data_IF_709817134106
#
_entry.id   IF_709817134106
#
_cell.length_a   1.000
_cell.length_b   1.000
_cell.length_c   1.000
_cell.angle_alpha   90.00
_cell.angle_beta   90.00
_cell.angle_gamma   90.00
#
_symmetry.space_group_name_H-M   'P 1'
#
loop_
_entity.id
_entity.type
_entity.pdbx_description
1 polymer ?
#
# COMPACT_ATOMS: atom_id res chain seq x y z
N UNK A 1 -43.27 10.52 30.44
CA UNK A 1 -42.07 9.83 30.58
C UNK A 1 -41.80 9.71 28.86
N UNK A 2 -40.39 10.48 28.69
CA UNK A 2 -39.80 10.46 27.06
C UNK A 2 -38.99 8.96 26.80
N UNK A 3 -39.51 8.04 25.84
CA UNK A 3 -39.43 7.22 25.38
C UNK A 3 -38.30 7.80 24.29
N UNK A 4 -36.86 7.57 24.57
CA UNK A 4 -35.77 7.68 23.65
C UNK A 4 -36.35 6.60 22.78
N UNK A 5 -36.68 7.12 21.39
CA UNK A 5 -36.33 6.06 20.91
C UNK A 5 -35.08 6.18 19.81
N UNK A 6 -34.30 5.44 20.54
CA UNK A 6 -33.14 5.23 19.58
C UNK A 6 -33.07 4.03 18.82
N UNK A 7 -32.85 4.33 17.43
CA UNK A 7 -32.55 3.63 15.92
C UNK A 7 -31.92 3.00 16.43
N UNK A 8 -32.73 1.54 15.68
CA UNK A 8 -31.75 0.19 15.68
C UNK A 8 -31.02 -0.10 15.38
N UNK A 9 -29.61 0.25 15.16
CA UNK A 9 -28.92 0.26 14.30
C UNK A 9 -28.52 -1.31 14.13
N UNK A 10 -28.21 -0.91 12.87
CA UNK A 10 -27.87 -2.51 12.21
C UNK A 10 -26.29 -3.05 12.48
N UNK A 11 -26.86 -4.50 12.70
CA UNK A 11 -25.68 -5.17 13.95
C UNK A 11 -24.02 -5.51 13.35
N UNK A 12 -23.79 -4.69 12.61
CA UNK A 12 -22.31 -4.39 11.99
C UNK A 12 -22.14 -3.07 12.70
N UNK A 13 -22.78 -2.23 12.69
CA UNK A 13 -22.50 -0.88 13.13
C UNK A 13 -22.61 -0.89 14.41
N UNK A 14 -23.31 -1.35 15.50
CA UNK A 14 -23.02 -1.86 16.70
C UNK A 14 -22.01 -2.36 17.23
N UNK A 15 -21.41 -3.54 16.12
CA UNK A 15 -20.36 -4.03 16.78
C UNK A 15 -18.84 -3.49 16.52
N UNK A 16 -19.18 -2.52 15.31
CA UNK A 16 -18.35 -1.17 15.30
C UNK A 16 -18.07 -0.53 16.64
N UNK A 17 -19.42 0.32 16.46
CA UNK A 17 -19.19 1.21 18.13
C UNK A 17 -18.59 0.31 19.35
N UNK A 18 -19.07 -1.12 19.60
CA UNK A 18 -18.97 -1.83 20.62
C UNK A 18 -17.12 -1.78 20.77
N UNK A 19 -16.50 -2.03 19.34
CA UNK A 19 -14.80 -2.24 19.68
C UNK A 19 -14.33 -1.12 19.66
N UNK A 20 -14.89 0.22 19.51
CA UNK A 20 -14.43 1.19 19.38
C UNK A 20 -14.52 1.72 20.83
N UNK A 21 -15.37 1.64 21.18
CA UNK A 21 -15.99 1.94 22.92
C UNK A 21 -14.84 1.12 24.16
N UNK A 22 -14.67 -0.18 23.38
CA UNK A 22 -13.70 -0.76 24.24
C UNK A 22 -12.25 -0.09 23.84
N UNK A 23 -11.58 0.02 23.00
CA UNK A 23 -10.52 0.59 22.39
C UNK A 23 -10.09 1.72 23.61
N UNK A 24 -11.28 2.57 23.20
CA UNK A 24 -11.18 4.09 24.19
C UNK A 24 -11.35 4.03 25.32
N UNK A 25 -11.95 2.71 26.07
CA UNK A 25 -11.47 2.44 27.25
C UNK A 25 -10.46 2.20 27.64
N UNK A 26 -9.98 1.19 26.76
CA UNK A 26 -8.59 0.44 26.94
C UNK A 26 -7.11 1.31 26.84
N UNK A 27 -7.47 2.82 26.05
CA UNK A 27 -6.51 3.40 25.88
C UNK A 27 -6.56 4.16 27.32
N UNK A 28 -7.96 4.70 27.93
CA UNK A 28 -7.86 5.32 29.16
C UNK A 28 -7.26 4.56 30.57
N UNK A 29 -7.47 3.24 30.74
CA UNK A 29 -7.10 2.64 31.71
C UNK A 29 -5.34 2.08 31.09
N UNK A 30 -5.20 1.79 30.45
CA UNK A 30 -3.66 1.21 30.30
C UNK A 30 -3.10 2.13 28.56
N UNK A 31 -2.89 3.09 29.21
CA UNK A 31 -2.05 3.95 27.70
C UNK A 31 -1.20 3.20 27.34
N UNK A 32 -0.11 2.32 28.08
CA UNK A 32 1.60 2.38 27.81
C UNK A 32 0.81 1.00 26.93
N UNK A 33 0.50 0.32 27.65
CA UNK A 33 0.33 -1.42 26.70
C UNK A 33 -0.70 -0.71 25.44
N UNK A 34 -1.51 -0.01 25.21
CA UNK A 34 -2.18 0.11 24.27
C UNK A 34 -1.07 1.00 23.14
N UNK A 35 0.01 2.02 23.68
CA UNK A 35 0.55 2.56 22.61
C UNK A 35 1.94 1.30 21.98
N UNK A 36 2.50 0.10 23.01
CA UNK A 36 3.12 -0.25 22.65
C UNK A 36 2.44 -1.26 21.29
N UNK A 37 1.37 -1.29 21.70
CA UNK A 37 0.22 -2.60 20.49
C UNK A 37 0.39 -1.44 19.52
N UNK A 38 0.60 -0.13 19.40
CA UNK A 38 0.24 1.13 17.89
C UNK A 38 1.63 0.96 17.53
N UNK A 39 2.89 0.94 18.43
CA UNK A 39 4.09 0.72 17.85
C UNK A 39 4.18 -0.48 17.31
N UNK A 40 3.66 -1.75 17.49
CA UNK A 40 3.96 -2.97 16.90
C UNK A 40 3.34 -2.86 15.55
N UNK A 41 2.18 -2.74 15.68
CA UNK A 41 1.22 -2.55 14.63
C UNK A 41 1.90 -1.34 13.27
N UNK A 42 2.36 -0.38 13.70
CA UNK A 42 3.15 0.48 12.94
C UNK A 42 4.49 0.02 12.43
N UNK A 43 4.99 -0.51 13.25
CA UNK A 43 6.48 -0.97 12.56
C UNK A 43 5.91 -2.63 11.97
N UNK A 44 4.82 -3.40 11.84
CA UNK A 44 4.49 -4.55 11.30
C UNK A 44 4.40 -3.68 9.46
N UNK A 45 3.06 -2.77 10.03
CA UNK A 45 2.57 -2.33 8.99
C UNK A 45 3.80 -1.67 7.69
N UNK A 46 4.50 -0.75 8.18
CA UNK A 46 6.03 -0.16 7.63
C UNK A 46 6.62 -1.41 7.08
N UNK A 47 7.06 -2.56 7.85
CA UNK A 47 7.55 -3.91 7.19
C UNK A 47 7.00 -4.53 5.99
N UNK A 48 5.66 -4.50 5.86
CA UNK A 48 5.13 -4.66 5.36
C UNK A 48 5.03 -4.09 3.66
N UNK A 49 4.84 -3.03 3.95
CA UNK A 49 5.18 -1.80 2.69
C UNK A 49 6.20 -2.28 2.25
N UNK A 50 7.75 -1.96 3.00
CA UNK A 50 8.72 -2.17 2.30
C UNK A 50 9.19 -3.18 2.13
N UNK A 51 8.48 -4.99 2.26
CA UNK A 51 8.67 -6.07 1.83
C UNK A 51 8.04 -5.84 0.11
N UNK A 52 6.87 -5.18 0.11
CA UNK A 52 6.04 -5.24 -0.90
C UNK A 52 6.43 -4.08 -2.26
N UNK A 53 7.49 -3.44 -1.22
CA UNK A 53 8.25 -2.41 -2.09
C UNK A 53 9.42 -3.35 -2.77
N UNK A 54 9.87 -3.72 -2.19
CA UNK A 54 11.35 -4.99 -2.53
C UNK A 54 10.98 -5.81 -3.43
N UNK A 55 10.08 -6.43 -3.34
CA UNK A 55 9.29 -7.38 -4.40
C UNK A 55 9.53 -6.90 -5.68
N UNK A 56 8.35 -5.40 -5.56
CA UNK A 56 8.51 -4.85 -6.80
C UNK A 56 9.64 -4.92 -7.23
N UNK A 57 10.80 -3.86 -6.74
CA UNK A 57 12.05 -3.71 -7.23
C UNK A 57 13.10 -4.73 -7.93
N UNK A 58 12.68 -6.38 -7.18
CA UNK A 58 13.63 -7.20 -7.46
C UNK A 58 12.46 -7.89 -8.88
N UNK A 59 11.56 -7.62 -9.21
CA UNK A 59 10.42 -7.84 -10.01
C UNK A 59 11.18 -7.15 -11.36
N UNK A 60 10.75 -6.16 -11.02
CA UNK A 60 11.40 -4.77 -12.68
C UNK A 60 13.21 -5.04 -12.50
N UNK A 61 13.92 -5.50 -11.87
CA UNK A 61 15.31 -6.18 -12.11
C UNK A 61 15.33 -7.13 -12.91
N UNK A 62 14.90 -8.19 -13.08
CA UNK A 62 14.51 -9.55 -14.34
C UNK A 62 14.24 -8.70 -15.83
N UNK A 63 13.94 -7.30 -15.47
CA UNK A 63 13.23 -6.69 -16.70
C UNK A 63 14.00 -6.39 -17.56
N UNK A 64 14.03 -5.90 -19.40
CA UNK A 64 15.26 -5.41 -19.67
C UNK A 64 15.66 -3.11 -19.25
N UNK A 65 16.26 -3.26 -19.62
CA UNK A 65 16.73 -1.67 -19.67
C UNK A 65 15.81 -0.74 -20.36
N UNK A 66 15.03 -1.20 -20.99
CA UNK A 66 14.04 -0.56 -22.14
C UNK A 66 12.63 -1.83 -22.05
N UNK A 67 11.24 -1.01 -21.95
CA UNK A 67 10.30 -1.71 -21.85
C UNK A 67 9.25 -0.94 -22.76
N UNK A 68 8.31 -2.14 -23.67
CA UNK A 68 7.06 -1.14 -24.31
C UNK A 68 5.93 -0.85 -23.30
N UNK A 69 5.14 0.55 -23.54
CA UNK A 69 4.01 0.25 -22.68
C UNK A 69 3.27 -0.96 -22.91
N UNK A 70 2.99 -1.83 -23.72
CA UNK A 70 1.69 -2.75 -23.84
C UNK A 70 2.12 -4.41 -23.02
N UNK A 71 3.82 -4.14 -22.85
CA UNK A 71 4.24 -5.23 -22.12
C UNK A 71 4.59 -4.78 -20.79
N UNK A 72 4.78 -3.50 -20.62
CA UNK A 72 4.63 -2.75 -19.28
C UNK A 72 3.10 -3.08 -18.71
N UNK A 73 2.35 -3.29 -19.85
CA UNK A 73 0.66 -3.98 -18.94
C UNK A 73 0.49 -5.57 -18.48
N UNK A 74 1.39 -5.41 -19.49
CA UNK A 74 0.91 -7.25 -18.99
C UNK A 74 1.95 -7.66 -18.00
N UNK A 75 2.93 -7.13 -17.83
CA UNK A 75 3.64 -7.23 -16.56
C UNK A 75 2.94 -6.30 -15.16
N UNK A 76 2.52 -5.35 -15.53
CA UNK A 76 1.22 -4.72 -14.35
C UNK A 76 0.26 -5.76 -14.12
N UNK A 77 -0.19 -6.77 -14.66
CA UNK A 77 -1.35 -7.22 -14.04
C UNK A 77 -0.52 -8.93 -14.02
N UNK A 78 0.63 -9.36 -13.79
CA UNK A 78 0.91 -9.83 -13.39
C UNK A 78 1.36 -9.79 -11.89
N UNK A 79 1.64 -8.92 -12.02
CA UNK A 79 2.37 -8.30 -10.41
C UNK A 79 1.13 -7.89 -9.58
N UNK A 80 0.20 -7.34 -10.31
CA UNK A 80 -0.96 -7.29 -9.39
C UNK A 80 -2.80 -8.17 -10.17
N UNK A 81 -2.31 -9.43 -9.83
CA UNK A 81 -3.73 -9.95 -10.65
C UNK A 81 -5.33 -8.92 -9.99
N UNK A 82 -5.45 -8.91 -9.16
CA UNK A 82 -6.73 -7.83 -8.85
C UNK A 82 -6.75 -6.49 -9.19
N UNK A 83 -7.68 -6.57 -9.80
CA UNK A 83 -7.85 -5.17 -10.38
C UNK A 83 -7.04 -4.34 -10.67
N UNK A 84 -6.26 -3.81 -10.42
CA UNK A 84 -5.22 -3.04 -10.19
C UNK A 84 -4.99 -2.05 -11.61
N UNK A 85 -5.83 -0.45 -11.42
CA UNK A 85 -5.65 0.27 -12.48
C UNK A 85 -3.89 0.30 -13.40
N UNK A 86 -3.86 0.28 -14.46
CA UNK A 86 -2.03 0.32 -14.60
C UNK A 86 -2.01 1.67 -14.35
N UNK A 87 -2.54 2.68 -14.30
CA UNK A 87 -2.12 4.22 -13.81
C UNK A 87 -1.76 4.37 -12.30
N UNK A 88 -1.97 3.07 -11.53
CA UNK A 88 -1.61 3.50 -10.20
C UNK A 88 -0.09 2.78 -10.03
N UNK A 89 0.17 1.55 -11.32
CA UNK A 89 1.18 1.30 -11.10
C UNK A 89 1.96 2.11 -12.02
N UNK A 90 1.64 2.72 -12.63
CA UNK A 90 2.68 3.65 -13.37
C UNK A 90 3.08 4.86 -12.29
N UNK A 91 2.23 5.44 -11.80
CA UNK A 91 2.40 6.41 -10.42
C UNK A 91 3.53 5.86 -9.69
N UNK A 92 3.21 4.49 -9.18
CA UNK A 92 4.32 3.93 -8.10
C UNK A 92 5.73 3.50 -8.69
N UNK A 93 5.59 3.40 -9.94
CA UNK A 93 7.23 3.08 -10.16
C UNK A 93 7.88 4.38 -10.44
N UNK A 94 6.91 5.45 -10.89
CA UNK A 94 7.65 6.67 -11.23
C UNK A 94 8.30 7.49 -10.02
N UNK A 95 7.27 7.84 -8.88
CA UNK A 95 7.07 8.09 -7.70
C UNK A 95 8.40 7.43 -6.77
N UNK A 96 8.70 6.76 -7.39
CA UNK A 96 9.72 5.17 -6.50
C UNK A 96 10.96 5.59 -7.13
N UNK A 97 11.33 6.28 -8.55
CA UNK A 97 12.49 6.14 -9.17
C UNK A 97 12.69 5.01 -10.01
N UNK A 98 11.49 4.26 -9.92
CA UNK A 98 12.05 2.31 -10.69
C UNK A 98 12.02 2.56 -11.78
N UNK A 99 11.00 3.62 -12.77
CA UNK A 99 10.95 3.78 -14.54
C UNK A 99 10.56 5.25 -14.59
N UNK A 100 10.99 5.68 -15.72
CA UNK A 100 10.56 6.87 -16.26
C UNK A 100 10.44 6.51 -17.91
N UNK A 101 8.77 7.64 -18.46
CA UNK A 101 9.56 6.90 -19.76
C UNK A 101 10.01 8.41 -20.82
N UNK A 102 10.36 7.64 -21.43
CA UNK A 102 11.02 8.45 -23.01
C UNK A 102 10.36 8.46 -23.81
N UNK A 103 9.69 9.55 -23.70
CA UNK A 103 9.02 10.16 -25.11
C UNK A 103 9.74 10.24 -26.35
N UNK A 104 11.09 10.47 -26.68
CA UNK A 104 11.96 10.42 -27.78
C UNK A 104 11.60 9.31 -28.40
N UNK A 105 12.02 8.02 -27.83
CA UNK A 105 12.18 6.45 -27.72
C UNK A 105 10.30 5.73 -27.94
N UNK A 106 9.90 6.23 -27.11
CA UNK A 106 8.10 5.98 -27.06
C UNK A 106 8.39 4.71 -25.84
N UNK A 107 9.77 4.51 -25.25
CA UNK A 107 9.69 3.39 -24.28
C UNK A 107 10.06 3.96 -22.74
N UNK A 108 10.05 3.03 -22.12
CA UNK A 108 10.00 2.86 -20.54
C UNK A 108 11.67 2.38 -20.04
N UNK A 109 12.03 3.47 -19.43
CA UNK A 109 13.42 3.34 -18.64
C UNK A 109 13.17 2.53 -18.05
N UNK A 110 13.93 1.38 -17.13
CA UNK A 110 14.30 1.25 -15.66
C UNK A 110 15.51 1.22 -15.34
N UNK A 111 14.98 1.96 -13.93
CA UNK A 111 16.39 2.66 -13.58
C UNK A 111 16.78 1.57 -12.33
N UNK A 112 16.10 0.41 -12.48
CA UNK A 112 16.69 -0.90 -11.55
C UNK A 112 17.81 -1.69 -11.91
N UNK A 113 18.27 -1.35 -12.67
CA UNK A 113 19.12 -2.66 -12.98
C UNK A 113 20.39 -1.14 -13.23
N UNK A 114 20.18 -0.21 -13.00
CA UNK A 114 21.13 1.09 -12.21
C UNK A 114 21.79 0.71 -11.10
N UNK A 115 21.30 0.10 -10.14
CA UNK A 115 21.90 0.40 -8.81
C UNK A 115 23.04 -0.24 -8.63
N UNK A 116 24.25 0.77 -9.08
CA UNK A 116 25.34 1.03 -9.27
C UNK A 116 26.28 2.77 -8.96
N UNK A 117 25.26 3.26 -8.93
CA UNK A 117 25.85 4.98 -8.12
C UNK A 117 24.97 5.55 -7.59
N UNK A 118 25.24 6.31 -6.43
CA UNK A 118 24.33 6.52 -5.49
C UNK A 118 24.14 8.30 -6.02
N UNK A 119 23.11 8.73 -4.67
CA UNK A 119 23.27 9.91 -4.28
C UNK A 119 22.50 10.18 -3.02
#
# INVERSE_FOLDING_TARGET
>A
MTQTNRPNLPASVRAKFYLANRRRKAWKEKPEHMEAIRQRATKAAKTGKERKHQLLVHRLRTLPAEIQTDQLRVLALDIYPKRFAFRSFINRVRRHGLMSYDAILGLWVNHTLSTGVGN
#
